data_IF_497523304992
#
_entry.id   IF_497523304992
#
_cell.length_a   1.000
_cell.length_b   1.000
_cell.length_c   1.000
_cell.angle_alpha   90.00
_cell.angle_beta   90.00
_cell.angle_gamma   90.00
#
_symmetry.space_group_name_H-M   'P 1'
#
loop_
_entity.id
_entity.type
_entity.pdbx_description
1 polymer ?
#
# COMPACT_ATOMS: atom_id res chain seq x y z
N UNK A 1 -7.44 -1.27 -7.15
CA UNK A 1 -6.91 -0.56 -6.26
C UNK A 1 -7.56 0.57 -6.46
N UNK A 2 -8.62 1.48 -5.74
CA UNK A 2 -8.46 2.77 -6.40
C UNK A 2 -7.21 3.05 -5.50
N UNK A 3 -6.29 4.15 -6.95
CA UNK A 3 -5.35 4.98 -6.65
C UNK A 3 -5.63 5.99 -5.46
N UNK A 4 -5.15 6.00 -4.24
CA UNK A 4 -5.37 7.24 -3.42
C UNK A 4 -3.95 8.16 -2.96
N UNK A 5 -4.77 9.42 -2.84
CA UNK A 5 -2.75 10.31 -2.43
C UNK A 5 -2.17 9.81 -1.29
N UNK A 6 -0.88 9.47 -1.72
CA UNK A 6 0.43 9.27 -0.66
C UNK A 6 -0.59 9.55 0.89
N UNK A 7 -0.42 8.59 2.05
CA UNK A 7 -0.69 8.59 3.42
C UNK A 7 0.34 10.11 3.92
N UNK A 8 1.80 10.42 3.34
CA UNK A 8 2.94 11.29 3.66
C UNK A 8 3.45 11.79 2.38
N UNK A 9 3.41 12.70 2.36
CA UNK A 9 4.07 14.06 0.94
C UNK A 9 5.61 14.85 1.76
N UNK A 10 5.80 13.95 2.79
CA UNK A 10 6.99 14.52 3.63
C UNK A 10 8.13 14.42 1.83
N UNK A 11 9.18 15.19 2.92
CA UNK A 11 10.51 15.56 2.33
C UNK A 11 11.38 15.02 2.92
N UNK A 12 12.35 14.13 2.50
CA UNK A 12 14.19 14.01 3.72
C UNK A 12 14.77 12.96 2.30
N UNK A 13 15.18 12.24 3.34
CA UNK A 13 16.65 11.44 2.42
C UNK A 13 16.06 9.93 2.32
N UNK A 14 16.49 9.28 1.22
CA UNK A 14 16.39 7.66 0.72
C UNK A 14 17.71 7.86 0.55
N UNK A 15 18.34 6.42 1.19
CA UNK A 15 19.70 6.31 1.29
C UNK A 15 19.92 4.60 1.19
N UNK A 16 20.95 4.24 0.49
CA UNK A 16 21.27 2.70 0.48
C UNK A 16 22.74 2.90 0.92
N UNK A 17 22.73 2.30 2.56
CA UNK A 17 23.77 1.82 3.42
C UNK A 17 24.23 0.44 3.68
N UNK A 18 25.29 0.40 3.39
CA UNK A 18 26.31 -0.73 4.23
C UNK A 18 27.18 -1.09 5.21
N UNK A 19 26.87 -2.57 5.39
CA UNK A 19 27.92 -2.36 6.56
C UNK A 19 29.25 -3.33 6.31
N UNK A 20 30.47 -2.76 6.95
CA UNK A 20 31.94 -3.02 7.23
C UNK A 20 32.46 -3.91 8.16
N UNK A 21 32.97 -4.98 8.35
CA UNK A 21 33.21 -5.55 9.38
C UNK A 21 34.51 -4.64 9.88
N UNK A 22 34.83 -4.59 11.37
CA UNK A 22 35.69 -3.43 11.76
C UNK A 22 36.99 -4.22 12.08
N UNK A 23 36.74 -5.67 11.94
CA UNK A 23 38.37 -6.51 12.28
C UNK A 23 39.10 -6.81 11.03
N UNK A 24 38.18 -7.22 10.21
CA UNK A 24 38.72 -7.46 8.22
C UNK A 24 38.83 -6.38 7.55
N UNK A 25 37.62 -5.46 7.59
CA UNK A 25 37.19 -4.57 6.32
C UNK A 25 36.71 -5.09 5.53
N UNK A 26 36.14 -5.87 5.72
CA UNK A 26 34.82 -7.08 4.81
C UNK A 26 34.22 -6.48 4.86
N UNK A 27 33.43 -5.95 3.12
CA UNK A 27 31.93 -5.91 3.42
C UNK A 27 31.24 -6.52 3.26
N UNK A 28 29.44 -6.36 4.24
CA UNK A 28 28.78 -6.71 3.87
C UNK A 28 28.32 -7.44 2.44
N UNK A 29 27.60 -8.43 2.37
CA UNK A 29 26.64 -9.21 0.92
C UNK A 29 25.75 -8.42 0.80
N UNK A 30 24.97 -7.46 1.75
CA UNK A 30 23.75 -6.79 1.69
C UNK A 30 23.61 -5.02 1.94
N UNK A 31 22.79 -4.26 0.76
CA UNK A 31 22.56 -3.09 1.06
C UNK A 31 21.18 -3.17 1.65
N UNK A 32 21.43 -1.69 2.78
CA UNK A 32 19.93 -1.42 3.52
C UNK A 32 19.33 -0.12 2.67
N UNK A 33 18.68 -0.50 2.18
CA UNK A 33 17.15 0.52 1.90
C UNK A 33 16.65 1.34 2.98
N UNK A 34 16.45 2.49 3.27
CA UNK A 34 16.05 3.24 4.09
C UNK A 34 15.87 4.85 4.10
N UNK A 35 14.94 5.61 4.74
CA UNK A 35 14.87 6.80 4.85
C UNK A 35 14.66 7.37 5.70
N UNK A 36 14.81 9.22 5.80
CA UNK A 36 14.92 9.66 7.37
C UNK A 36 14.84 10.74 6.90
N UNK A 37 14.10 11.78 7.61
CA UNK A 37 13.67 13.40 8.03
C UNK A 37 15.13 13.91 8.11
N UNK A 38 16.06 13.24 8.89
CA UNK A 38 16.85 13.74 9.19
C UNK A 38 18.28 13.84 8.35
N UNK A 39 19.53 14.22 8.18
CA UNK A 39 20.60 14.09 7.30
C UNK A 39 20.97 12.54 7.67
N UNK A 40 21.28 11.76 6.22
CA UNK A 40 22.26 10.25 6.26
C UNK A 40 22.98 10.32 7.17
N UNK A 41 24.06 11.20 7.74
CA UNK A 41 24.93 11.07 8.55
C UNK A 41 24.69 10.92 9.95
N UNK A 42 23.62 11.87 10.73
CA UNK A 42 22.74 11.78 11.52
C UNK A 42 22.21 10.44 11.85
N UNK A 43 21.79 10.06 10.67
CA UNK A 43 21.12 8.54 10.73
C UNK A 43 21.71 7.77 11.15
N UNK A 44 23.10 7.07 10.37
CA UNK A 44 24.26 6.50 10.77
C UNK A 44 24.89 6.35 12.01
N UNK A 45 25.01 7.80 12.65
CA UNK A 45 25.14 7.78 14.02
C UNK A 45 23.83 7.00 14.84
N UNK A 46 23.04 7.26 14.69
CA UNK A 46 21.70 6.77 15.48
C UNK A 46 21.88 5.38 14.98
N UNK A 47 22.13 4.55 14.00
CA UNK A 47 21.89 3.19 13.29
C UNK A 47 22.99 2.55 14.43
N UNK A 48 24.39 3.54 14.00
CA UNK A 48 25.77 3.27 15.17
C UNK A 48 25.95 2.45 16.17
N UNK A 49 25.31 3.19 17.11
CA UNK A 49 24.87 2.53 18.63
C UNK A 49 24.97 1.54 18.70
N UNK A 50 26.13 0.86 19.53
CA UNK A 50 25.76 -0.56 19.63
C UNK A 50 25.79 -1.53 18.57
N UNK A 51 26.06 -0.94 17.11
CA UNK A 51 26.31 -1.63 16.08
C UNK A 51 28.06 -2.19 16.18
N UNK A 52 27.78 -3.56 16.07
CA UNK A 52 29.62 -4.27 16.04
C UNK A 52 30.19 -3.95 14.31
N UNK A 53 28.89 -3.91 13.41
CA UNK A 53 29.53 -3.30 11.83
C UNK A 53 29.47 -1.47 11.85
N UNK A 54 30.47 -1.03 10.75
CA UNK A 54 30.45 0.36 10.45
C UNK A 54 29.49 0.14 9.33
N UNK A 55 28.39 1.26 9.69
CA UNK A 55 27.77 1.20 8.57
C UNK A 55 28.08 2.74 7.86
N UNK A 56 28.14 2.41 6.80
CA UNK A 56 28.30 3.47 5.78
C UNK A 56 27.36 3.61 4.18
N UNK A 57 26.92 4.64 4.16
CA UNK A 57 26.14 5.06 2.79
C UNK A 57 27.27 5.15 1.92
N UNK A 58 26.69 4.23 0.84
CA UNK A 58 26.94 4.24 -0.68
C UNK A 58 26.31 5.07 -1.22
N UNK A 59 24.94 5.32 -1.08
CA UNK A 59 24.49 5.80 -2.16
C UNK A 59 23.37 6.93 -1.13
N UNK A 60 23.03 8.04 -1.42
CA UNK A 60 21.95 9.02 -0.78
C UNK A 60 21.42 10.17 -1.42
N UNK A 61 20.05 10.60 -1.41
CA UNK A 61 19.50 11.48 -2.15
C UNK A 61 18.29 12.15 -1.24
N UNK A 62 18.32 13.69 -1.11
CA UNK A 62 17.30 13.76 -1.00
C UNK A 62 16.44 13.90 -1.86
N UNK A 63 14.54 13.16 -1.35
CA UNK A 63 13.64 13.35 -2.27
C UNK A 63 12.45 13.51 -1.93
N UNK A 64 11.77 14.45 -2.94
CA UNK A 64 10.36 14.56 -2.86
C UNK A 64 9.73 13.29 -1.94
N UNK A 65 8.42 13.61 -1.56
CA UNK A 65 7.76 12.26 -1.08
C UNK A 65 8.62 11.22 -0.61
N UNK A 66 10.01 11.05 0.36
CA UNK A 66 10.69 9.84 0.79
C UNK A 66 9.78 8.76 1.40
N UNK A 67 8.71 9.01 1.49
CA UNK A 67 7.99 7.31 2.11
C UNK A 67 7.40 6.75 0.67
N UNK A 68 7.29 7.30 -0.52
CA UNK A 68 6.62 6.41 -1.46
C UNK A 68 7.78 6.31 -2.08
N UNK A 69 8.83 7.18 -2.31
CA UNK A 69 10.45 6.45 -3.09
C UNK A 69 10.83 5.77 -2.28
N UNK A 70 11.19 5.71 -0.74
CA UNK A 70 11.53 4.25 -0.59
C UNK A 70 10.58 2.98 -0.67
N UNK A 71 8.98 3.11 -0.29
CA UNK A 71 8.73 1.82 -0.81
C UNK A 71 8.77 1.75 -2.31
N UNK A 72 8.68 2.82 -3.33
CA UNK A 72 8.93 2.35 -4.33
C UNK A 72 9.99 1.28 -5.08
N UNK A 73 11.36 1.89 -4.30
CA UNK A 73 12.56 0.90 -4.34
C UNK A 73 12.35 -0.53 -3.60
N UNK A 74 11.56 -0.30 -2.93
CA UNK A 74 11.14 -1.86 -2.34
C UNK A 74 10.47 -2.85 -2.93
N UNK A 75 9.54 -1.92 -3.47
CA UNK A 75 8.85 -2.93 -4.81
C UNK A 75 10.00 -3.27 -6.11
N UNK A 76 10.46 -2.36 -6.27
CA UNK A 76 11.06 -2.38 -7.77
C UNK A 76 12.39 -3.25 -7.62
N UNK A 77 12.83 -3.55 -6.46
CA UNK A 77 14.50 -4.59 -6.45
C UNK A 77 13.94 -5.84 -5.53
N UNK A 78 12.12 -5.76 -5.14
CA UNK A 78 11.64 -6.96 -4.60
C UNK A 78 12.39 -8.27 -4.60
N UNK A 79 12.79 -8.43 -6.02
CA UNK A 79 13.94 -10.16 -6.45
C UNK A 79 14.96 -10.08 -5.36
N UNK A 80 15.53 -8.93 -5.49
CA UNK A 80 17.24 -8.74 -4.79
C UNK A 80 17.18 -8.80 -3.08
N UNK A 81 15.56 -8.13 -2.41
CA UNK A 81 15.25 -8.45 -1.36
C UNK A 81 15.17 -9.80 -0.22
N UNK A 82 16.08 -10.04 0.43
CA UNK A 82 15.89 -11.01 1.47
C UNK A 82 15.27 -10.87 2.73
N UNK A 83 15.23 -9.86 3.32
CA UNK A 83 14.33 -9.50 4.20
C UNK A 83 14.69 -8.10 5.25
N UNK A 84 13.24 -7.72 5.45
CA UNK A 84 12.92 -6.24 6.15
C UNK A 84 13.65 -5.19 4.70
N UNK A 85 14.60 -4.15 5.05
CA UNK A 85 15.16 -3.29 4.63
C UNK A 85 16.57 -3.65 3.88
N UNK A 86 16.85 -5.09 3.62
CA UNK A 86 18.27 -5.51 2.94
C UNK A 86 17.86 -6.18 1.95
N UNK A 87 18.43 -6.23 1.09
CA UNK A 87 18.77 -6.42 -0.71
C UNK A 87 20.36 -6.85 -0.71
N UNK A 88 19.87 -8.28 -1.79
CA UNK A 88 21.32 -9.05 -1.97
C UNK A 88 22.16 -8.15 -3.06
N UNK A 89 22.69 -7.07 -3.33
CA UNK A 89 23.09 -5.81 -4.03
C UNK A 89 24.69 -5.65 -3.50
N UNK A 90 25.38 -5.14 -4.50
CA UNK A 90 26.73 -4.76 -4.04
C UNK A 90 26.82 -3.07 -4.51
N UNK A 91 27.68 -2.72 -4.23
CA UNK A 91 28.08 -0.97 -4.23
C UNK A 91 27.45 -0.75 -5.50
N UNK A 92 28.21 -1.70 -6.62
CA UNK A 92 28.60 -1.46 -8.31
C UNK A 92 27.33 -1.37 -8.99
N UNK A 93 26.29 -2.42 -8.51
CA UNK A 93 24.87 -2.35 -8.40
C UNK A 93 23.85 -1.31 -7.90
N UNK A 94 23.89 -0.92 -6.75
CA UNK A 94 23.78 0.31 -6.38
C UNK A 94 23.92 1.51 -6.75
N UNK A 95 25.18 1.62 -7.47
CA UNK A 95 25.26 3.10 -8.41
C UNK A 95 24.68 2.98 -9.97
N UNK A 96 24.89 1.72 -10.57
CA UNK A 96 24.87 1.31 -11.89
C UNK A 96 23.06 1.45 -12.24
N UNK A 97 22.12 1.00 -10.66
CA UNK A 97 20.91 0.22 -10.93
C UNK A 97 19.85 1.88 -10.16
N UNK A 98 20.25 1.53 -8.76
CA UNK A 98 19.42 1.93 -7.86
C UNK A 98 19.67 3.71 -7.82
N UNK A 99 20.70 4.03 -8.04
CA UNK A 99 20.98 5.65 -7.85
C UNK A 99 20.29 6.70 -9.28
N UNK A 100 20.37 5.78 -10.46
CA UNK A 100 20.00 6.58 -11.68
C UNK A 100 18.08 6.47 -11.41
N UNK A 101 17.56 5.53 -11.10
CA UNK A 101 15.89 5.31 -10.36
C UNK A 101 15.85 6.74 -9.40
N UNK A 102 16.33 6.47 -8.30
CA UNK A 102 16.20 7.75 -7.43
C UNK A 102 15.94 8.81 -8.34
N UNK A 103 17.60 9.24 -8.77
CA UNK A 103 17.45 10.65 -9.09
C UNK A 103 16.02 10.73 -10.15
N UNK A 104 16.03 9.93 -11.11
CA UNK A 104 14.75 10.22 -12.05
C UNK A 104 13.52 10.21 -10.83
N UNK A 105 13.45 9.54 -10.37
CA UNK A 105 12.41 9.66 -9.28
C UNK A 105 11.82 11.17 -8.35
N UNK A 106 13.27 11.47 -7.94
CA UNK A 106 13.18 12.98 -7.27
C UNK A 106 13.16 13.94 -8.38
N UNK A 107 13.11 13.63 -9.74
CA UNK A 107 12.90 14.97 -10.67
C UNK A 107 11.53 15.06 -10.96
N UNK A 108 10.84 14.09 -10.97
CA UNK A 108 9.38 13.48 -11.22
C UNK A 108 8.91 13.85 -10.09
N UNK A 109 8.85 13.42 -9.01
CA UNK A 109 8.29 13.96 -7.62
C UNK A 109 8.34 15.29 -7.56
N UNK A 110 9.43 15.89 -7.64
CA UNK A 110 9.69 17.37 -7.73
C UNK A 110 9.04 18.46 -8.83
N UNK A 111 8.87 17.39 -9.83
CA UNK A 111 7.91 18.36 -11.01
C UNK A 111 6.36 18.19 -10.53
N UNK A 112 6.17 17.17 -9.73
CA UNK A 112 4.68 17.12 -9.87
C UNK A 112 4.05 17.08 -7.76
N UNK A 113 5.14 17.80 -7.07
CA UNK A 113 4.76 17.95 -5.33
C UNK A 113 4.11 19.02 -5.44
N UNK A 114 3.76 20.19 -6.37
CA UNK A 114 1.96 20.94 -5.98
C UNK A 114 1.18 20.76 -6.47
N UNK A 115 1.14 19.70 -7.78
CA UNK A 115 -0.56 18.41 -7.44
C UNK A 115 -0.81 17.75 -6.54
N UNK A 116 0.24 16.94 -5.95
CA UNK A 116 0.13 16.26 -4.67
C UNK A 116 -0.97 17.02 -3.67
N UNK A 117 -0.09 17.93 -2.86
CA UNK A 117 0.13 19.39 -1.85
C UNK A 117 -1.45 19.82 -2.61
N UNK A 118 -2.09 20.13 -3.34
CA UNK A 118 -3.54 20.66 -3.95
C UNK A 118 -4.34 19.55 -3.94
N UNK A 119 -4.31 18.51 -4.64
CA UNK A 119 -4.78 17.32 -3.89
C UNK A 119 -5.30 17.11 -2.82
N UNK A 120 -4.30 16.84 -1.95
CA UNK A 120 -4.48 17.36 -0.14
C UNK A 120 -5.32 18.33 0.50
N UNK A 121 -5.49 19.92 -0.34
CA UNK A 121 -5.89 21.20 0.13
C UNK A 121 -7.35 20.47 -0.06
N UNK A 122 -7.96 20.26 -1.48
CA UNK A 122 -9.18 20.33 -1.85
C UNK A 122 -9.86 19.03 -1.86
N UNK A 123 -9.20 17.95 -0.61
CA UNK A 123 -9.93 16.95 -0.16
C UNK A 123 -11.05 17.41 1.07
N UNK A 124 -10.19 18.77 1.92
CA UNK A 124 -10.87 19.65 3.00
C UNK A 124 -11.67 20.85 2.42
N UNK A 125 -11.81 20.63 1.03
CA UNK A 125 -12.70 21.75 0.19
C UNK A 125 -14.31 21.17 -0.29
N UNK A 126 -15.18 21.73 -0.09
CA UNK A 126 -16.27 21.65 -0.83
C UNK A 126 -16.74 22.27 -2.22
N UNK A 127 -16.90 21.40 -3.11
CA UNK A 127 -16.83 22.18 -4.29
C UNK A 127 -17.68 23.01 -4.63
N UNK A 128 -17.23 23.86 -5.51
CA UNK A 128 -17.86 25.09 -6.60
C UNK A 128 -19.74 25.09 -6.80
N UNK A 129 -19.81 23.49 -6.94
CA UNK A 129 -21.06 23.02 -8.17
C UNK A 129 -20.94 23.41 -9.70
N UNK A 130 -19.86 23.62 -10.03
CA UNK A 130 -19.52 23.86 -11.56
C UNK A 130 -19.07 22.81 -12.24
N UNK A 131 -19.50 22.53 -13.46
CA UNK A 131 -19.16 21.77 -14.45
C UNK A 131 -18.05 22.23 -15.30
N UNK A 132 -17.02 21.80 -15.66
CA UNK A 132 -16.06 22.22 -16.55
C UNK A 132 -16.35 21.01 -18.04
N UNK A 133 -15.99 22.56 -19.05
CA UNK A 133 -15.67 21.58 -20.24
C UNK A 133 -14.24 21.34 -20.46
N UNK A 134 -14.59 19.98 -21.30
CA UNK A 134 -12.98 19.36 -21.69
C UNK A 134 -11.85 20.20 -22.42
N UNK A 135 -10.53 20.63 -21.68
CA UNK A 135 -10.03 21.62 -23.38
C UNK A 135 -9.49 20.10 -23.83
N UNK A 136 -8.49 20.10 -25.41
CA UNK A 136 -7.52 19.70 -25.64
C UNK A 136 -6.47 19.13 -25.00
N UNK A 137 -5.78 20.11 -23.75
CA UNK A 137 -4.76 19.84 -22.75
C UNK A 137 -5.71 18.44 -21.82
N UNK A 138 -6.83 19.03 -21.33
CA UNK A 138 -7.14 17.95 -20.35
C UNK A 138 -7.72 16.58 -20.92
N UNK A 139 -8.21 16.21 -22.40
CA UNK A 139 -8.36 14.98 -23.01
C UNK A 139 -7.16 14.64 -23.55
N UNK A 140 -5.78 14.95 -23.68
CA UNK A 140 -4.32 14.47 -23.57
C UNK A 140 -4.23 13.97 -21.95
N UNK A 141 -3.98 14.22 -20.98
CA UNK A 141 -3.33 14.18 -19.69
C UNK A 141 -4.70 13.29 -19.86
N UNK A 142 -5.94 12.96 -19.94
CA UNK A 142 -6.70 11.97 -19.69
C UNK A 142 -6.33 10.74 -20.45
N UNK A 143 -5.87 10.76 -21.36
CA UNK A 143 -5.48 9.75 -22.52
C UNK A 143 -4.25 9.18 -21.96
N UNK A 144 -3.43 9.83 -21.39
CA UNK A 144 -2.14 9.40 -20.51
C UNK A 144 -2.64 8.79 -19.61
N UNK A 145 -3.36 8.98 -18.70
CA UNK A 145 -3.97 8.41 -17.65
C UNK A 145 -4.68 6.86 -17.87
N UNK A 146 -5.16 6.73 -18.95
CA UNK A 146 -6.13 5.74 -19.01
C UNK A 146 -5.05 4.99 -19.50
N UNK A 147 -4.13 5.22 -20.42
CA UNK A 147 -2.77 3.96 -20.79
C UNK A 147 -2.09 3.59 -19.73
N UNK A 148 -1.87 4.33 -18.55
CA UNK A 148 -1.18 4.00 -17.71
C UNK A 148 -2.28 3.36 -16.49
N UNK A 149 -3.37 3.32 -16.48
CA UNK A 149 -4.31 2.56 -16.01
C UNK A 149 -4.45 1.25 -16.28
N UNK A 150 -4.78 1.06 -17.61
CA UNK A 150 -4.47 0.00 -18.90
C UNK A 150 -3.39 -1.23 -18.16
N UNK A 151 -2.16 -0.46 -17.91
CA UNK A 151 -0.79 -0.80 -17.89
C UNK A 151 -1.02 -1.65 -16.27
N UNK A 152 -1.23 -0.53 -15.14
CA UNK A 152 -1.55 -0.73 -13.92
C UNK A 152 -2.75 -2.35 -13.96
N UNK A 153 -3.40 -2.13 -14.60
CA UNK A 153 -4.67 -3.15 -14.38
C UNK A 153 -4.10 -4.55 -14.81
N UNK A 154 -3.24 -4.43 -16.20
CA UNK A 154 -2.46 -5.99 -16.60
C UNK A 154 -1.52 -6.27 -15.27
N UNK A 155 -0.67 -5.19 -14.67
CA UNK A 155 0.34 -5.51 -13.86
C UNK A 155 -0.33 -6.19 -12.69
N UNK A 156 -1.54 -5.65 -12.52
CA UNK A 156 -2.26 -6.28 -11.16
C UNK A 156 -2.49 -7.61 -10.84
N UNK A 157 -3.01 -7.47 -12.39
CA UNK A 157 -4.16 -9.47 -12.60
C UNK A 157 -2.60 -10.21 -12.42
N UNK A 158 -1.89 -10.09 -13.43
CA UNK A 158 -0.19 -10.95 -13.24
C UNK A 158 0.30 -10.91 -11.67
N UNK A 159 0.14 -9.88 -10.40
CA UNK A 159 0.49 -10.10 -9.31
C UNK A 159 -0.40 -10.80 -8.87
N UNK A 160 -2.04 -10.51 -9.12
CA UNK A 160 -3.13 -10.98 -8.16
C UNK A 160 -2.70 -12.68 -9.06
N UNK A 161 -2.36 -13.28 -9.61
CA UNK A 161 -2.53 -14.45 -10.76
C UNK A 161 -1.47 -15.21 -9.18
N UNK A 162 -0.35 -14.76 -9.57
CA UNK A 162 0.79 -15.13 -8.47
C UNK A 162 0.85 -15.67 -7.25
N UNK A 163 -0.24 -14.03 -6.65
CA UNK A 163 -0.59 -14.22 -5.41
C UNK A 163 -2.17 -15.41 -4.88
N UNK A 164 -2.22 -15.74 -5.99
CA UNK A 164 -3.51 -16.70 -5.89
C UNK A 164 -3.09 -17.76 -6.00
N UNK A 165 -2.19 -18.45 -6.77
CA UNK A 165 -1.27 -19.62 -6.89
C UNK A 165 -0.76 -19.78 -5.65
N UNK A 166 0.23 -19.25 -4.72
CA UNK A 166 1.03 -19.64 -3.67
C UNK A 166 0.11 -19.29 -2.54
N UNK A 167 -1.32 -18.78 -2.65
CA UNK A 167 -2.17 -19.60 -1.51
C UNK A 167 -2.75 -21.34 -2.04
N UNK A 168 -2.93 -21.00 -3.38
CA UNK A 168 -3.53 -22.47 -3.25
C UNK A 168 -2.16 -23.23 -2.35
N UNK A 169 -0.91 -23.50 -3.13
CA UNK A 169 -0.12 -23.89 -2.22
C UNK A 169 -0.17 -24.22 -0.25
N UNK A 170 -1.23 -23.07 -0.30
CA UNK A 170 -0.63 -23.50 1.57
C UNK A 170 -1.44 -24.96 1.86
N UNK A 171 -2.53 -24.86 1.00
CA UNK A 171 -3.30 -26.23 1.35
C UNK A 171 -4.11 -26.42 2.90
N UNK A 172 -3.39 -27.30 3.79
CA UNK A 172 -3.84 -28.05 5.36
C UNK A 172 -2.68 -27.01 5.99
N UNK A 173 -1.93 -26.50 5.46
CA UNK A 173 -0.40 -26.30 6.37
C UNK A 173 -0.52 -24.71 6.91
N UNK A 174 0.28 -24.41 8.19
CA UNK A 174 0.53 -23.36 8.82
C UNK A 174 1.39 -22.48 7.80
N UNK A 175 1.10 -22.29 6.78
CA UNK A 175 1.57 -21.33 5.65
C UNK A 175 2.88 -22.08 4.56
N UNK A 176 3.40 -21.30 4.00
CA UNK A 176 4.73 -22.02 3.60
C UNK A 176 6.15 -21.49 4.47
N UNK A 177 6.76 -21.77 4.73
CA UNK A 177 8.29 -21.64 5.30
C UNK A 177 9.16 -20.23 4.56
N UNK A 178 9.12 -19.25 4.98
CA UNK A 178 9.98 -18.49 4.53
C UNK A 178 9.18 -17.40 3.14
N UNK A 179 7.77 -18.08 2.96
CA UNK A 179 7.09 -17.38 1.85
C UNK A 179 6.20 -16.66 2.03
N UNK A 180 5.10 -17.70 3.10
CA UNK A 180 4.08 -17.07 3.43
C UNK A 180 3.71 -17.38 5.45
N UNK A 181 3.30 -16.23 5.83
CA UNK A 181 2.99 -16.60 7.14
C UNK A 181 1.53 -16.54 7.53
N UNK A 182 0.75 -17.58 7.97
CA UNK A 182 -0.31 -17.41 8.89
C UNK A 182 -0.67 -16.91 10.07
N UNK A 183 -1.40 -15.90 10.47
CA UNK A 183 -1.52 -14.95 11.40
C UNK A 183 -2.62 -15.07 12.13
N UNK A 184 -3.03 -15.53 13.01
CA UNK A 184 -4.14 -15.53 14.24
C UNK A 184 -4.51 -13.87 14.29
N UNK A 185 -5.95 -13.11 14.00
CA UNK A 185 -6.34 -12.56 14.30
C UNK A 185 -7.64 -12.19 15.08
N UNK A 186 -7.15 -11.84 16.07
CA UNK A 186 -7.89 -11.39 17.59
C UNK A 186 -9.77 -10.50 16.89
N UNK A 187 -10.33 -11.27 17.21
CA UNK A 187 -11.56 -10.71 16.78
C UNK A 187 -12.35 -10.13 17.98
N UNK A 188 -12.10 -8.77 18.04
CA UNK A 188 -13.14 -7.84 18.73
C UNK A 188 -14.60 -8.47 19.29
N UNK A 189 -14.97 -8.50 20.77
CA UNK A 189 -16.43 -8.24 20.92
C UNK A 189 -17.09 -8.13 19.74
N UNK A 190 -18.29 -8.28 19.49
CA UNK A 190 -19.03 -8.12 18.76
C UNK A 190 -20.05 -7.37 19.74
N UNK A 191 -20.06 -5.97 19.10
CA UNK A 191 -21.45 -5.06 20.05
C UNK A 191 -22.99 -5.24 19.12
N UNK A 192 -23.51 -5.78 20.38
CA UNK A 192 -24.83 -6.18 19.76
C UNK A 192 -26.14 -4.89 20.26
N UNK A 193 -25.99 -3.84 19.08
CA UNK A 193 -26.93 -2.15 19.46
C UNK A 193 -28.32 -2.73 19.69
N UNK A 194 -28.61 -3.46 18.96
CA UNK A 194 -30.27 -3.74 19.12
C UNK A 194 -30.58 -4.35 20.57
N UNK A 195 -29.52 -4.97 21.53
CA UNK A 195 -29.85 -5.40 23.03
C UNK A 195 -29.55 -3.87 23.66
N UNK A 196 -28.25 -3.03 23.18
CA UNK A 196 -28.29 -2.16 23.88
C UNK A 196 -29.21 -0.91 23.93
N UNK A 197 -29.73 -1.07 22.74
CA UNK A 197 -30.64 0.05 22.55
C UNK A 197 -31.63 0.16 23.39
N UNK A 198 -32.19 -1.25 23.58
CA UNK A 198 -33.22 -2.00 24.67
C UNK A 198 -33.09 -1.84 25.88
N UNK A 199 -32.15 -1.43 25.86
CA UNK A 199 -31.45 -1.28 28.21
C UNK A 199 -31.37 0.40 28.09
N UNK A 200 -32.01 1.35 27.09
CA UNK A 200 -31.55 2.53 27.95
C UNK A 200 -33.01 3.90 27.23
N UNK A 201 -33.07 4.08 28.09
CA UNK A 201 -34.25 5.21 27.75
C UNK A 201 -34.05 5.81 26.13
N UNK A 202 -34.95 6.81 25.55
CA UNK A 202 -34.30 7.45 24.41
C UNK A 202 -33.43 9.00 24.93
N UNK A 203 -33.46 9.21 25.94
CA UNK A 203 -32.66 10.31 26.43
C UNK A 203 -31.02 9.34 26.96
N UNK A 204 -31.27 8.96 27.45
CA UNK A 204 -30.09 7.90 27.71
C UNK A 204 -29.21 7.62 26.18
N UNK A 205 -29.80 6.89 24.90
CA UNK A 205 -29.46 6.74 23.79
C UNK A 205 -28.92 8.08 22.81
N UNK A 206 -29.64 9.65 23.12
CA UNK A 206 -28.96 10.67 22.60
C UNK A 206 -27.61 11.08 23.18
N UNK A 207 -27.36 10.56 24.57
CA UNK A 207 -26.59 10.65 25.25
C UNK A 207 -24.93 10.22 24.47
N UNK A 208 -25.32 8.86 23.86
CA UNK A 208 -24.47 7.79 22.62
C UNK A 208 -24.50 8.94 21.87
N UNK A 209 -24.64 9.31 21.03
CA UNK A 209 -24.61 10.34 19.93
C UNK A 209 -23.93 11.00 20.14
N UNK A 210 -22.52 11.31 18.56
CA UNK A 210 -22.02 12.46 18.44
C UNK A 210 -22.41 12.97 17.39
N UNK A 211 -22.02 14.72 17.21
CA UNK A 211 -22.92 15.07 16.11
C UNK A 211 -21.49 15.56 14.85
N UNK A 212 -21.08 15.05 14.32
CA UNK A 212 -19.73 15.67 12.97
C UNK A 212 -19.56 15.98 11.99
N UNK A 213 -19.27 17.36 11.49
CA UNK A 213 -19.13 17.79 10.19
C UNK A 213 -18.24 17.33 9.40
N UNK A 214 -18.55 16.73 8.15
CA UNK A 214 -17.75 15.86 7.37
C UNK A 214 -17.51 16.47 6.17
N UNK A 215 -16.06 16.60 4.97
CA UNK A 215 -16.35 16.64 3.79
C UNK A 215 -16.18 15.71 3.47
N UNK A 216 -16.93 15.29 2.80
CA UNK A 216 -16.81 13.75 1.71
C UNK A 216 -16.93 14.00 0.22
N UNK A 217 -16.76 13.18 -0.50
CA UNK A 217 -16.51 12.99 -2.37
C UNK A 217 -16.00 12.44 -2.81
N UNK A 218 -16.48 11.03 -3.69
CA UNK A 218 -15.59 10.08 -4.34
C UNK A 218 -15.22 10.81 -5.26
N UNK A 219 -13.76 10.67 -5.39
CA UNK A 219 -13.18 10.97 -6.81
C UNK A 219 -12.82 9.89 -7.69
N UNK A 220 -13.52 10.32 -8.52
CA UNK A 220 -13.29 9.05 -10.08
C UNK A 220 -13.41 9.80 -11.26
N UNK A 221 -12.32 9.20 -11.67
CA UNK A 221 -11.47 9.27 -13.09
C UNK A 221 -11.86 8.61 -14.12
N UNK A 222 -12.68 8.65 -15.45
CA UNK A 222 -13.06 7.94 -16.11
C UNK A 222 -11.55 7.14 -16.36
N UNK A 223 -11.92 5.49 -16.43
CA UNK A 223 -10.30 4.99 -16.39
C UNK A 223 -10.24 4.39 -18.44
N UNK A 224 -9.27 3.55 -18.75
CA UNK A 224 -9.02 2.93 -19.20
C UNK A 224 -9.75 1.25 -19.64
N UNK A 225 -9.62 0.81 -20.61
CA UNK A 225 -10.40 -0.48 -20.60
C UNK A 225 -10.54 -1.70 -19.72
N UNK A 226 -11.16 -2.55 -19.25
CA UNK A 226 -11.35 -3.97 -18.21
C UNK A 226 -10.65 -4.36 -18.75
N UNK A 227 -9.75 -5.39 -17.76
CA UNK A 227 -8.79 -6.18 -17.99
C UNK A 227 -9.51 -7.60 -19.08
N UNK A 228 -10.49 -7.84 -19.11
CA UNK A 228 -11.07 -8.70 -19.93
C UNK A 228 -11.53 -8.01 -21.64
N UNK A 229 -11.39 -6.79 -21.56
CA UNK A 229 -11.18 -6.22 -23.05
C UNK A 229 -9.71 -5.96 -23.52
N UNK A 230 -8.72 -5.62 -22.63
CA UNK A 230 -7.18 -5.10 -22.80
C UNK A 230 -6.42 -6.76 -23.05
N UNK A 231 -6.63 -7.78 -22.48
CA UNK A 231 -6.20 -9.21 -22.77
C UNK A 231 -7.20 -10.35 -22.00
N UNK A 232 -8.07 -10.51 -22.95
CA UNK A 232 -9.23 -12.25 -22.28
C UNK A 232 -8.29 -13.27 -21.63
N UNK A 233 -7.15 -13.40 -22.63
CA UNK A 233 -5.97 -14.77 -22.05
C UNK A 233 -5.64 -14.38 -20.18
N UNK A 234 -5.61 -13.16 -20.13
CA UNK A 234 -4.89 -12.87 -18.75
C UNK A 234 -6.21 -13.30 -17.75
N UNK A 235 -7.35 -12.47 -17.92
CA UNK A 235 -8.25 -12.97 -17.93
C UNK A 235 -8.79 -13.38 -17.43
N UNK A 236 -8.73 -14.96 -18.26
CA UNK A 236 -9.29 -16.41 -18.08
C UNK A 236 -8.56 -17.18 -16.97
N UNK A 237 -7.10 -16.54 -17.23
CA UNK A 237 -5.95 -16.97 -16.45
C UNK A 237 -6.06 -16.79 -14.86
N UNK A 238 -6.51 -15.29 -14.61
CA UNK A 238 -6.65 -14.64 -13.47
C UNK A 238 -8.49 -15.60 -12.62
N UNK A 239 -9.14 -15.64 -13.46
CA UNK A 239 -10.13 -16.49 -13.32
C UNK A 239 -9.90 -17.76 -12.98
N UNK A 240 -9.04 -18.43 -13.59
CA UNK A 240 -8.57 -19.55 -13.00
C UNK A 240 -8.07 -19.72 -11.98
N UNK A 241 -7.01 -18.63 -11.84
CA UNK A 241 -6.08 -19.06 -10.50
C UNK A 241 -6.38 -18.46 -9.23
N UNK A 242 -7.49 -17.64 -9.38
CA UNK A 242 -8.71 -17.51 -8.17
C UNK A 242 -9.43 -18.87 -8.12
N UNK A 243 -10.04 -19.29 -8.69
CA UNK A 243 -10.74 -20.65 -8.69
C UNK A 243 -10.05 -21.80 -7.56
N UNK A 244 -8.78 -22.18 -8.49
CA UNK A 244 -8.04 -22.99 -7.82
C UNK A 244 -8.18 -22.81 -6.07
N UNK A 245 -8.02 -21.82 -5.93
CA UNK A 245 -8.01 -21.41 -4.17
C UNK A 245 -8.98 -21.59 -3.66
N UNK A 246 -9.48 -22.46 -3.64
CA UNK A 246 -10.66 -23.30 -2.62
C UNK A 246 -11.20 -23.36 -1.97
N UNK A 247 -9.94 -23.60 -0.74
CA UNK A 247 -9.93 -23.54 0.86
C UNK A 247 -9.00 -22.49 1.63
N UNK A 248 -9.88 -21.60 1.86
CA UNK A 248 -9.29 -20.54 2.80
C UNK A 248 -8.43 -20.82 4.09
N UNK A 249 -7.40 -20.37 4.43
CA UNK A 249 -6.55 -20.41 6.30
C UNK A 249 -7.63 -20.15 6.97
N UNK A 250 -8.05 -20.99 7.81
CA UNK A 250 -8.66 -20.81 9.18
C UNK A 250 -7.65 -21.47 10.47
N UNK A 251 -8.37 -21.56 11.54
CA UNK A 251 -7.52 -21.72 12.93
C UNK A 251 -7.03 -23.11 12.85
N UNK A 252 -7.13 -23.90 11.89
CA UNK A 252 -6.89 -25.36 12.43
C UNK A 252 -5.55 -25.30 11.43
N UNK A 253 -5.22 -24.49 10.53
CA UNK A 253 -4.27 -24.33 10.20
C UNK A 253 -3.09 -23.81 10.68
N UNK A 254 -3.02 -23.23 12.05
CA UNK A 254 -1.86 -22.90 12.50
C UNK A 254 -1.60 -23.81 13.65
N UNK A 255 -2.41 -25.56 13.90
CA UNK A 255 -2.04 -26.14 14.48
C UNK A 255 -0.71 -27.18 13.71
N UNK A 256 -0.85 -26.91 12.04
CA UNK A 256 0.12 -27.84 11.06
C UNK A 256 1.52 -27.29 11.64
N UNK A 257 2.21 -27.96 10.48
CA UNK A 257 3.45 -27.19 10.35
C UNK A 257 3.51 -26.43 8.83
N UNK A 258 4.54 -25.65 9.25
CA UNK A 258 4.53 -24.59 8.06
C UNK A 258 5.20 -25.80 6.52
N UNK A 259 4.08 -25.47 5.44
CA UNK A 259 5.34 -26.36 4.32
C UNK A 259 6.38 -25.72 3.87
N UNK A 260 7.36 -26.78 3.78
CA UNK A 260 8.68 -27.22 3.08
C UNK A 260 8.84 -25.80 1.77
N UNK A 261 9.91 -25.40 1.90
CA UNK A 261 10.12 -25.16 0.57
C UNK A 261 10.50 -26.09 -0.56
N UNK A 262 9.79 -25.65 -1.63
CA UNK A 262 10.40 -26.84 -3.04
C UNK A 262 10.92 -25.70 -4.21
N UNK A 263 11.28 -26.28 -5.08
CA UNK A 263 11.42 -25.14 -6.25
C UNK A 263 10.26 -24.77 -6.82
N UNK A 264 9.14 -25.22 -6.85
CA UNK A 264 8.23 -24.94 -7.64
C UNK A 264 7.59 -23.65 -6.84
N UNK A 265 7.79 -23.69 -5.45
CA UNK A 265 7.62 -22.61 -4.87
C UNK A 265 8.23 -21.23 -4.77
N UNK A 266 9.41 -21.60 -4.64
CA UNK A 266 10.45 -20.71 -4.99
C UNK A 266 10.71 -20.00 -6.43
N UNK A 267 10.27 -21.08 -7.35
CA UNK A 267 9.92 -20.46 -8.52
C UNK A 267 8.77 -19.66 -8.31
N UNK A 268 7.14 -20.10 -8.15
CA UNK A 268 6.14 -19.28 -8.10
C UNK A 268 6.22 -17.49 -7.09
N UNK A 269 7.20 -18.02 -6.05
CA UNK A 269 7.57 -16.72 -5.39
C UNK A 269 8.44 -15.62 -6.14
N UNK A 270 9.20 -16.37 -6.46
CA UNK A 270 9.89 -15.41 -7.25
C UNK A 270 9.21 -14.59 -8.58
N UNK A 271 8.61 -15.05 -9.29
CA UNK A 271 7.69 -14.52 -10.23
C UNK A 271 6.88 -13.30 -9.62
N UNK A 272 6.02 -14.34 -8.40
CA UNK A 272 5.39 -12.97 -7.59
C UNK A 272 6.02 -11.46 -7.06
N UNK A 273 7.80 -11.83 -6.30
CA UNK A 273 8.17 -10.25 -6.34
C UNK A 273 8.55 -9.82 -7.44
N UNK A 274 8.74 -10.54 -8.92
CA UNK A 274 8.71 -9.94 -10.06
C UNK A 274 7.91 -8.69 -10.18
N UNK A 275 6.40 -9.80 -10.15
CA UNK A 275 5.23 -8.62 -10.57
C UNK A 275 5.40 -7.53 -9.72
N UNK A 276 5.89 -6.83 -8.39
CA UNK A 276 6.06 -5.65 -7.62
C UNK A 276 6.42 -4.74 -8.30
N UNK A 277 7.66 -4.58 -9.13
CA UNK A 277 8.15 -4.04 -9.81
C UNK A 277 7.21 -3.24 -11.18
N UNK A 278 7.00 -4.06 -11.89
CA UNK A 278 6.03 -3.65 -12.72
C UNK A 278 4.69 -3.21 -12.30
N UNK A 279 3.92 -3.54 -11.45
CA UNK A 279 3.13 -3.02 -10.80
C UNK A 279 3.20 -1.62 -9.88
N UNK A 280 4.62 -1.48 -9.46
CA UNK A 280 5.19 -0.25 -8.73
C UNK A 280 5.40 0.91 -9.37
N UNK A 281 5.39 0.42 -11.27
CA UNK A 281 5.84 1.57 -11.82
C UNK A 281 4.68 2.07 -12.59
N UNK A 282 4.06 1.29 -13.08
CA UNK A 282 2.56 1.90 -13.03
C UNK A 282 1.55 2.09 -12.52
N UNK A 283 1.81 2.08 -10.83
CA UNK A 283 0.84 2.76 -9.74
C UNK A 283 1.27 4.33 -10.02
N UNK A 284 3.06 4.19 -10.38
CA UNK A 284 3.22 5.65 -9.71
C UNK A 284 2.92 6.52 -11.42
N UNK A 285 3.07 5.89 -12.25
CA UNK A 285 2.78 6.51 -13.64
C UNK A 285 1.07 6.93 -13.00
N UNK A 286 0.46 5.99 -13.19
CA UNK A 286 -1.44 6.28 -12.77
C UNK A 286 -1.25 7.40 -11.41
N UNK A 287 -0.24 7.73 -10.81
CA UNK A 287 -0.67 8.20 -9.37
C UNK A 287 -0.25 10.25 -9.72
N UNK A 288 0.95 10.11 -10.50
CA UNK A 288 1.37 11.12 -11.10
C UNK A 288 0.03 12.44 -12.01
N UNK A 289 -0.25 10.93 -12.70
CA UNK A 289 -0.96 11.67 -14.03
C UNK A 289 -2.95 12.07 -13.38
N UNK A 290 -2.87 11.38 -12.36
CA UNK A 290 -4.38 11.38 -11.47
C UNK A 290 -4.14 12.43 -10.56
N UNK A 291 -2.70 13.13 -9.99
CA UNK A 291 -2.64 13.93 -9.30
C UNK A 291 -2.78 15.46 -10.33
N UNK A 292 -2.49 15.45 -11.56
CA UNK A 292 -2.40 16.65 -12.25
C UNK A 292 -3.82 16.80 -12.96
N UNK A 293 -4.87 16.02 -13.11
CA UNK A 293 -6.26 15.78 -13.39
C UNK A 293 -6.88 16.30 -12.38
N UNK A 294 -6.18 16.15 -10.97
CA UNK A 294 -7.04 16.60 -9.77
C UNK A 294 -6.93 18.26 -9.68
N UNK A 295 -5.36 18.12 -9.92
CA UNK A 295 -5.10 19.60 -9.76
C UNK A 295 -5.86 20.71 -11.04
N UNK A 296 -5.80 19.99 -12.12
CA UNK A 296 -6.90 20.80 -12.91
C UNK A 296 -8.24 20.87 -12.83
N UNK A 297 -8.93 19.98 -12.18
CA UNK A 297 -10.01 19.89 -11.49
C UNK A 297 -10.86 21.15 -10.69
N UNK A 298 -9.44 21.13 -9.95
CA UNK A 298 -9.64 22.16 -8.61
C UNK A 298 -10.67 22.23 -8.13
N UNK A 299 -12.01 23.01 -7.27
CA UNK A 299 -13.25 22.72 -6.93
C UNK A 299 -13.93 22.77 -7.81
N UNK A 300 -13.87 22.76 -8.99
CA UNK A 300 -14.94 22.37 -9.95
C UNK A 300 -15.91 20.75 -10.07
N UNK A 301 -16.77 20.30 -10.02
CA UNK A 301 -17.54 19.17 -9.79
C UNK A 301 -17.36 17.97 -10.62
N UNK A 302 -17.06 18.36 -11.77
CA UNK A 302 -16.07 17.51 -12.78
C UNK A 302 -15.61 18.29 -13.98
N UNK A 303 -14.43 17.87 -14.77
CA UNK A 303 -14.40 17.44 -16.25
C UNK A 303 -15.37 16.69 -16.76
N UNK A 304 -16.04 17.56 -17.81
CA UNK A 304 -17.17 16.42 -18.59
C UNK A 304 -16.35 14.94 -19.21
N UNK A 305 -16.68 14.38 -19.09
CA UNK A 305 -15.92 12.58 -19.54
C UNK A 305 -14.83 12.44 -19.02
N UNK A 306 -14.12 12.96 -18.16
CA UNK A 306 -12.45 12.49 -17.64
C UNK A 306 -12.59 12.75 -16.06
N UNK A 307 -13.36 13.24 -15.56
CA UNK A 307 -13.14 13.36 -13.96
C UNK A 307 -14.18 13.89 -12.78
N UNK A 308 -14.66 12.95 -12.35
CA UNK A 308 -15.61 14.01 -10.83
C UNK A 308 -15.17 13.92 -9.84
N UNK A 309 -15.07 14.53 -9.09
CA UNK A 309 -15.03 14.48 -7.47
C UNK A 309 -15.55 15.87 -6.79
N UNK A 310 -16.85 15.74 -6.68
CA UNK A 310 -18.18 16.53 -5.94
C UNK A 310 -18.04 16.33 -4.76
N UNK A 311 -17.74 17.04 -3.91
CA UNK A 311 -17.18 17.15 -2.56
C UNK A 311 -18.11 18.30 -1.44
N UNK A 312 -19.01 17.18 -0.62
CA UNK A 312 -20.00 18.30 0.05
C UNK A 312 -19.34 18.05 1.53
N UNK A 313 -20.08 19.07 2.34
CA UNK A 313 -19.79 19.07 3.39
C UNK A 313 -21.46 18.69 4.35
N UNK A 314 -21.67 17.58 4.42
CA UNK A 314 -22.28 16.94 5.71
C UNK A 314 -22.29 16.53 7.13
N UNK A 315 -23.29 17.36 7.81
CA UNK A 315 -22.93 16.83 9.20
C UNK A 315 -24.12 15.95 9.68
N UNK A 316 -23.62 15.47 10.43
CA UNK A 316 -24.32 14.06 10.65
C UNK A 316 -24.09 13.74 11.94
N UNK A 317 -25.66 13.50 12.98
CA UNK A 317 -25.55 13.05 14.23
C UNK A 317 -25.59 11.55 14.39
N UNK A 318 -24.62 10.59 14.81
CA UNK A 318 -24.48 9.25 14.37
C UNK A 318 -24.49 8.64 16.11
N UNK A 319 -24.36 7.06 15.98
CA UNK A 319 -24.21 6.99 17.14
C UNK A 319 -22.48 6.52 17.60
N UNK A 320 -22.37 6.44 19.13
CA UNK A 320 -20.75 6.51 18.67
C UNK A 320 -20.57 5.85 19.97
N UNK A 321 -19.96 4.64 19.50
CA UNK A 321 -19.35 3.33 20.98
C UNK A 321 -18.85 4.04 21.86
N UNK A 322 -17.47 4.95 21.56
CA UNK A 322 -17.07 5.65 22.15
C UNK A 322 -18.32 6.28 23.44
N UNK A 323 -18.80 6.92 23.03
CA UNK A 323 -19.73 7.38 23.87
C UNK A 323 -20.48 6.77 24.88
N UNK A 324 -21.12 5.36 23.91
CA UNK A 324 -22.07 4.68 24.60
C UNK A 324 -21.37 3.61 25.52
N UNK A 325 -19.70 3.85 25.34
CA UNK A 325 -18.94 2.95 26.72
C UNK A 325 -18.52 4.24 27.65
N UNK A 326 -18.31 5.21 27.47
CA UNK A 326 -17.52 6.19 28.24
C UNK A 326 -19.14 6.46 29.56
N UNK A 327 -20.41 6.09 28.93
CA UNK A 327 -21.28 6.94 29.77
C UNK A 327 -22.17 5.59 30.08
N UNK A 328 -22.36 4.97 29.42
CA UNK A 328 -22.91 3.45 30.26
C UNK A 328 -22.11 2.12 29.99
N UNK A 329 -21.23 2.04 30.59
CA UNK A 329 -20.06 0.79 29.96
C UNK A 329 -20.96 -0.22 31.00
N UNK A 330 -21.72 0.04 31.88
CA UNK A 330 -22.22 -1.50 32.01
C UNK A 330 -22.63 -1.78 31.23
N UNK A 331 -23.72 -1.32 30.97
CA UNK A 331 -24.76 -1.90 29.65
C UNK A 331 -24.13 -2.16 28.34
N UNK A 332 -23.29 -1.44 28.10
CA UNK A 332 -22.48 -1.89 26.74
C UNK A 332 -21.58 -2.75 26.83
N UNK A 333 -21.09 -3.47 28.28
CA UNK A 333 -20.36 -4.54 28.10
C UNK A 333 -20.84 -5.63 28.05
N UNK A 334 -22.24 -5.50 28.58
CA UNK A 334 -24.01 -6.30 28.47
C UNK A 334 -24.03 -6.94 27.21
N UNK A 335 -23.36 -6.43 26.38
CA UNK A 335 -23.93 -6.45 25.14
C UNK A 335 -22.71 -7.20 23.78
N UNK A 336 -21.53 -6.91 24.27
CA UNK A 336 -20.63 -7.62 23.70
C UNK A 336 -20.72 -8.81 24.08
N UNK A 337 -20.84 -9.79 22.79
CA UNK A 337 -20.30 -11.32 22.77
C UNK A 337 -18.92 -11.46 21.97
N UNK A 338 -18.45 -12.32 22.34
CA UNK A 338 -16.94 -12.50 21.85
C UNK A 338 -17.24 -13.22 20.75
N UNK A 339 -15.80 -13.23 20.00
CA UNK A 339 -15.64 -13.60 18.53
C UNK A 339 -15.16 -14.77 18.12
N UNK A 340 -15.12 -15.63 17.40
CA UNK A 340 -14.29 -16.55 17.15
C UNK A 340 -12.88 -15.67 15.86
N UNK A 341 -11.68 -15.86 16.62
CA UNK A 341 -10.67 -15.39 15.99
C UNK A 341 -10.79 -15.86 14.91
N UNK A 342 -10.12 -14.84 13.46
CA UNK A 342 -9.86 -15.58 12.04
C UNK A 342 -8.16 -15.90 11.66
N UNK A 343 -8.23 -16.00 10.93
CA UNK A 343 -6.62 -16.23 10.62
C UNK A 343 -6.37 -15.26 8.98
N UNK A 344 -5.26 -14.79 8.89
CA UNK A 344 -4.84 -13.90 8.12
C UNK A 344 -3.67 -14.26 7.10
N UNK A 345 -3.56 -14.42 6.03
CA UNK A 345 -2.43 -14.69 4.89
C UNK A 345 -1.70 -13.40 4.75
N UNK A 346 -0.10 -13.46 5.10
CA UNK A 346 1.10 -12.52 5.05
C UNK A 346 2.12 -13.06 4.22
N UNK A 347 1.80 -12.67 3.06
CA UNK A 347 2.94 -12.29 2.27
C UNK A 347 4.33 -12.20 2.65
N UNK A 348 5.64 -13.13 2.43
CA UNK A 348 6.65 -12.07 2.58
C UNK A 348 7.27 -11.32 1.24
N UNK A 349 7.55 -10.53 1.31
CA UNK A 349 8.38 -9.11 0.33
C UNK A 349 9.57 -9.70 -0.13
N UNK A 350 9.91 -10.52 0.25
CA UNK A 350 11.43 -10.71 -0.10
C UNK A 350 11.63 -12.24 0.19
N UNK A 351 12.86 -12.88 -0.60
CA UNK A 351 13.21 -14.03 -0.11
C UNK A 351 14.82 -14.34 0.60
N UNK A 352 13.76 -14.73 1.69
CA UNK A 352 14.92 -16.07 2.69
C UNK A 352 15.45 -17.07 2.38
N UNK A 353 15.66 -17.23 1.20
CA UNK A 353 16.41 -18.43 0.11
C UNK A 353 17.07 -17.71 -1.28
N UNK A 354 18.04 -19.42 -1.56
CA UNK A 354 18.31 -18.96 -2.83
C UNK A 354 17.97 -19.41 -4.31
N UNK A 355 17.58 -18.77 -4.97
CA UNK A 355 16.46 -18.59 -5.85
C UNK A 355 16.20 -20.02 -6.94
#
# INVERSE_FOLDING_TARGET
MALGLPTTLADGWVYCIREEDYLDGSLGRYVKFGLTSRTVPQRIREHQTGNPRREMSVYDINVEMMNYAEKYLHHYFAVDRIGGEWFDMDDARVMSDVAPILVTLQAEMAARKTDFVQWRQLKNQVSNGNDLAASTAHTALHQSYKTAQESLTLATAQHDIHKANLKTMIGANDGIENVITLLEVNKSDEFNKTSFDGLLTPTQLAQCNETKTTISGSCRVVGGDSLSVLDPALAAQLTAANAAYTTTPNLTNLTGTPLALTQAIKDEHMLYLATKRQVKEAEWECLKLKAQLIAALGLNDSITGIITWRRTSTTSTTFSKKLAQENFETEFNSCLTPQQNTVSVKFHEGRKYNP
#
